data_IF_166013127452
#
_entry.id   IF_166013127452
#
_cell.length_a   1.000
_cell.length_b   1.000
_cell.length_c   1.000
_cell.angle_alpha   90.00
_cell.angle_beta   90.00
_cell.angle_gamma   90.00
#
_symmetry.space_group_name_H-M   'P 1'
#
loop_
_entity.id
_entity.type
_entity.pdbx_description
1 polymer ?
#
# COMPACT_ATOMS: atom_id res chain seq x y z
N UNK A 1 19.31 7.64 3.23
CA UNK A 1 18.36 7.21 2.98
C UNK A 1 18.26 5.52 2.73
N UNK A 2 17.31 4.87 3.59
CA UNK A 2 16.85 3.29 3.32
C UNK A 2 15.79 3.20 3.58
N UNK A 3 15.19 3.00 2.27
CA UNK A 3 14.02 2.49 1.58
C UNK A 3 13.70 0.87 2.68
N UNK A 4 12.48 0.88 3.36
CA UNK A 4 12.21 -0.36 3.83
C UNK A 4 11.34 -1.11 3.11
N UNK A 5 11.78 -2.58 3.31
CA UNK A 5 11.98 -3.39 2.36
C UNK A 5 10.08 -3.90 2.36
N UNK A 6 9.62 -4.15 3.39
CA UNK A 6 7.52 -3.87 3.34
C UNK A 6 6.97 -3.27 2.23
N UNK A 7 7.45 -2.10 1.98
CA UNK A 7 7.31 -1.72 0.66
C UNK A 7 8.18 -1.60 -0.56
N UNK A 8 9.24 -1.83 -0.39
CA UNK A 8 10.48 -1.85 -1.41
C UNK A 8 9.90 -2.80 -2.39
N UNK A 9 9.62 -4.05 -2.03
CA UNK A 9 9.21 -5.33 -2.22
C UNK A 9 7.44 -5.68 -2.41
N UNK A 10 7.18 -4.45 -2.24
CA UNK A 10 5.41 -4.90 -2.75
C UNK A 10 4.48 -5.02 -3.70
N UNK A 11 5.87 -4.54 -4.83
CA UNK A 11 5.33 -4.65 -6.10
C UNK A 11 4.82 -6.40 -6.23
N UNK A 12 5.22 -7.20 -5.89
CA UNK A 12 4.86 -8.72 -6.20
C UNK A 12 3.20 -8.97 -5.87
N UNK A 13 2.96 -8.34 -4.41
CA UNK A 13 1.76 -8.25 -3.43
C UNK A 13 0.09 -7.43 -4.40
N UNK A 14 1.35 -5.94 -4.92
CA UNK A 14 0.10 -5.36 -5.64
C UNK A 14 0.10 -5.95 -6.88
N UNK A 15 0.96 -7.06 -7.75
CA UNK A 15 0.61 -7.54 -9.06
C UNK A 15 -0.88 -8.55 -8.39
N UNK A 16 -0.43 -8.63 -7.82
CA UNK A 16 -1.14 -10.12 -7.27
C UNK A 16 -2.61 -9.59 -6.24
N UNK A 17 -2.24 -8.76 -6.35
CA UNK A 17 -4.24 -8.07 -5.93
C UNK A 17 -4.92 -7.87 -7.24
N UNK A 18 -3.62 -7.27 -8.52
CA UNK A 18 -4.77 -6.96 -9.92
C UNK A 18 -5.07 -8.42 -10.44
N UNK A 19 -4.25 -9.04 -10.03
CA UNK A 19 -4.83 -10.74 -10.45
C UNK A 19 -6.00 -10.42 -10.43
N UNK A 20 -6.25 -10.38 -8.87
CA UNK A 20 -7.45 -11.28 -8.24
C UNK A 20 -8.74 -9.93 -8.55
N UNK A 21 -8.32 -8.58 -8.83
CA UNK A 21 -9.27 -7.73 -9.61
C UNK A 21 -9.71 -8.25 -10.97
N UNK A 22 -9.13 -8.74 -11.84
CA UNK A 22 -9.25 -8.88 -13.28
C UNK A 22 -9.95 -10.08 -13.05
N UNK A 23 -9.74 -11.11 -12.29
CA UNK A 23 -10.83 -12.10 -12.61
C UNK A 23 -12.02 -12.38 -12.30
N UNK A 24 -12.81 -10.99 -11.28
CA UNK A 24 -13.63 -10.62 -11.20
C UNK A 24 -14.42 -10.68 -12.66
N UNK A 25 -13.69 -10.14 -14.06
CA UNK A 25 -14.26 -9.68 -15.03
C UNK A 25 -13.84 -10.60 -16.04
N UNK A 26 -13.38 -11.40 -15.78
CA UNK A 26 -12.07 -12.13 -17.02
C UNK A 26 -11.30 -11.05 -18.05
N UNK A 27 -11.50 -9.85 -17.41
CA UNK A 27 -10.90 -8.69 -18.23
C UNK A 27 -9.43 -8.28 -17.98
N UNK A 28 -8.25 -8.51 -18.79
CA UNK A 28 -7.17 -8.75 -18.61
C UNK A 28 -6.54 -7.65 -19.06
N UNK A 29 -5.55 -6.86 -18.17
CA UNK A 29 -4.82 -5.35 -18.47
C UNK A 29 -3.83 -5.73 -19.25
N UNK A 30 -3.42 -4.84 -20.15
CA UNK A 30 -1.48 -4.76 -20.66
C UNK A 30 -0.52 -4.65 -19.64
N UNK A 31 0.35 -4.68 -20.14
CA UNK A 31 1.57 -4.92 -19.27
C UNK A 31 1.92 -3.17 -18.48
N UNK A 32 1.50 -2.48 -19.74
CA UNK A 32 1.67 -1.12 -19.42
C UNK A 32 0.67 -0.50 -18.47
N UNK A 33 -0.64 -1.22 -18.76
CA UNK A 33 -1.57 -0.51 -17.95
C UNK A 33 -1.46 -1.16 -16.36
N UNK A 34 -0.82 -2.09 -16.21
CA UNK A 34 -0.28 -2.49 -14.96
C UNK A 34 0.63 -2.02 -14.37
N UNK A 35 1.71 -1.52 -15.24
CA UNK A 35 3.16 -0.92 -14.67
C UNK A 35 2.42 0.72 -14.63
N UNK A 36 1.65 1.33 -15.29
CA UNK A 36 1.05 2.52 -14.89
C UNK A 36 0.31 2.26 -13.51
N UNK A 37 -0.71 1.61 -13.38
CA UNK A 37 -1.41 1.20 -12.20
C UNK A 37 -0.56 0.77 -11.10
N UNK A 38 0.57 0.15 -10.61
CA UNK A 38 1.34 -0.58 -10.05
C UNK A 38 2.29 0.96 -9.48
N UNK A 39 2.63 1.74 -10.45
CA UNK A 39 3.84 3.15 -10.13
C UNK A 39 2.77 3.84 -9.31
N UNK A 40 1.58 4.12 -9.51
CA UNK A 40 0.47 4.82 -8.95
C UNK A 40 0.38 4.26 -7.57
N UNK A 41 0.13 3.26 -7.13
CA UNK A 41 0.02 2.89 -5.65
C UNK A 41 1.12 2.80 -5.03
N UNK A 42 2.97 2.24 -5.39
CA UNK A 42 3.82 2.31 -4.35
C UNK A 42 4.17 3.61 -4.25
N UNK A 43 4.15 4.44 -5.52
CA UNK A 43 4.25 6.31 -5.46
C UNK A 43 3.66 6.93 -3.98
N UNK A 44 2.10 6.55 -4.74
CA UNK A 44 1.50 7.15 -3.11
C UNK A 44 1.62 6.64 -1.84
N UNK A 45 1.83 4.89 -1.73
CA UNK A 45 2.42 4.46 -0.85
C UNK A 45 3.57 5.05 -0.33
N UNK A 46 4.66 5.11 -0.70
CA UNK A 46 6.14 5.75 -0.46
C UNK A 46 5.33 7.17 0.37
N UNK A 47 4.68 7.72 -1.23
CA UNK A 47 4.20 9.48 -0.36
C UNK A 47 3.98 9.62 1.06
N UNK A 48 2.54 8.80 1.12
CA UNK A 48 2.27 8.83 2.37
C UNK A 48 3.02 8.17 4.10
N UNK A 49 4.70 7.16 3.65
CA UNK A 49 5.36 7.10 4.75
C UNK A 49 6.32 7.88 4.91
N UNK A 50 6.62 8.96 3.62
CA UNK A 50 7.16 9.39 4.13
C UNK A 50 7.13 11.03 4.87
N UNK A 51 5.86 11.55 4.54
CA UNK A 51 5.31 12.36 4.87
C UNK A 51 4.82 12.02 6.64
N UNK A 52 4.71 10.88 7.18
CA UNK A 52 4.81 10.58 7.92
C UNK A 52 6.24 10.02 9.06
N UNK A 53 6.57 9.95 8.49
CA UNK A 53 7.99 9.84 8.65
C UNK A 53 9.20 11.19 8.67
N UNK A 54 8.28 12.26 8.30
CA UNK A 54 8.74 13.69 8.68
C UNK A 54 7.81 14.17 9.35
N UNK A 55 6.71 14.18 9.22
CA UNK A 55 5.74 14.79 10.47
C UNK A 55 6.18 13.94 12.07
N UNK A 56 6.27 12.69 12.22
CA UNK A 56 6.50 12.30 13.50
C UNK A 56 7.94 12.11 14.11
N UNK A 57 8.73 13.12 13.50
CA UNK A 57 10.32 12.77 13.24
C UNK A 57 11.08 11.36 13.46
N UNK A 58 10.55 10.04 12.49
CA UNK A 58 10.55 8.45 13.06
C UNK A 58 11.02 8.28 11.97
N UNK A 59 12.00 6.75 11.70
CA UNK A 59 12.36 6.23 10.37
C UNK A 59 11.18 5.70 9.95
N UNK A 60 11.94 6.14 8.60
CA UNK A 60 10.81 5.31 7.42
C UNK A 60 10.10 3.91 7.56
N UNK A 61 11.53 3.31 8.09
CA UNK A 61 10.62 1.89 8.46
C UNK A 61 9.49 1.84 9.53
N UNK A 62 9.85 2.51 10.94
CA UNK A 62 8.72 2.70 11.66
C UNK A 62 7.45 3.00 10.96
N UNK A 63 8.05 4.89 10.62
CA UNK A 63 6.41 5.06 9.72
C UNK A 63 5.95 4.25 8.71
N UNK A 64 6.63 3.30 8.14
CA UNK A 64 5.74 1.86 7.19
C UNK A 64 4.80 0.94 8.37
N UNK A 65 5.15 0.78 9.63
CA UNK A 65 4.24 0.24 10.15
C UNK A 65 3.51 1.23 10.70
N UNK A 66 3.35 2.20 11.31
CA UNK A 66 2.48 3.29 11.55
C UNK A 66 1.58 2.93 11.10
N UNK A 67 1.71 3.83 9.24
CA UNK A 67 0.67 3.99 8.53
C UNK A 67 0.31 2.99 8.12
N UNK A 68 0.88 1.26 8.27
CA UNK A 68 -0.15 -0.18 7.78
C UNK A 68 -1.31 -0.15 9.56
N UNK A 69 -0.55 0.07 10.58
CA UNK A 69 -1.86 -0.20 12.00
C UNK A 69 -2.60 0.73 11.94
N UNK A 70 -2.33 2.18 11.36
CA UNK A 70 -3.38 3.30 11.35
C UNK A 70 -4.55 2.80 10.67
N UNK A 71 -4.27 2.62 9.23
CA UNK A 71 -5.26 1.87 7.77
C UNK A 71 -6.34 0.81 8.66
N UNK A 72 -5.80 0.10 9.08
CA UNK A 72 -6.29 -1.36 10.02
C UNK A 72 -7.13 -0.98 11.46
N UNK A 73 -6.76 0.15 11.86
CA UNK A 73 -7.48 0.62 13.21
C UNK A 73 -8.70 1.31 12.84
N UNK A 74 -8.41 2.37 11.53
CA UNK A 74 -9.29 3.60 11.45
C UNK A 74 -10.63 2.33 10.66
N UNK A 75 -10.29 1.01 9.79
CA UNK A 75 -10.81 0.33 9.17
C UNK A 75 -12.02 -0.19 10.38
N UNK A 76 -10.44 -1.06 11.56
CA UNK A 76 -11.60 -1.26 12.90
C UNK A 76 -12.85 -0.54 13.48
N UNK A 77 -12.12 0.91 13.57
CA UNK A 77 -13.21 1.53 14.05
C UNK A 77 -14.10 2.62 13.17
N UNK A 78 -14.13 2.32 12.10
CA UNK A 78 -15.64 2.80 11.14
C UNK A 78 -16.65 1.18 11.03
N UNK A 79 -15.82 0.06 11.11
CA UNK A 79 -16.99 -0.99 11.14
C UNK A 79 -17.77 -1.18 12.45
N UNK A 80 -17.30 -0.34 14.03
CA UNK A 80 -18.06 -0.62 14.59
C UNK A 80 -17.07 -2.21 15.23
N UNK A 81 -17.67 -2.27 17.07
CA UNK A 81 -17.93 -3.37 17.24
C UNK A 81 -19.08 -4.13 17.34
N UNK A 82 -19.27 -5.24 16.61
CA UNK A 82 -20.69 -5.99 16.69
C UNK A 82 -20.03 -7.04 16.50
N UNK A 83 -20.93 -8.35 17.08
CA UNK A 83 -20.63 -9.65 17.34
C UNK A 83 -20.74 -10.32 15.32
#
# INVERSE_FOLDING_TARGET
>A
LVVPDVICNAGGVTVSYFEWVQDFSSFFWTEDEINVRLDKIMVGALRKIWDTADLHHITLRTATFAVACERILMARQERGLYP
#
